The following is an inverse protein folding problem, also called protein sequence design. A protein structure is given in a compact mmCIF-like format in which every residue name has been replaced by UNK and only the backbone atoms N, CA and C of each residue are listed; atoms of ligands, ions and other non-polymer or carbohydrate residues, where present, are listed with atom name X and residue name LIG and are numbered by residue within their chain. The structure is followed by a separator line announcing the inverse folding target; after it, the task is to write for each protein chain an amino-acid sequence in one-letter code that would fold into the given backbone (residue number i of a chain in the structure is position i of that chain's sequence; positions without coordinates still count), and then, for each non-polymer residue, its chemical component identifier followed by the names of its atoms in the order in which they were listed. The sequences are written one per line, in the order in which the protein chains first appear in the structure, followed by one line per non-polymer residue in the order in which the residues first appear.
data_IF_779222644435
#
_entry.id   IF_779222644435
#
_cell.length_a   1.000
_cell.length_b   1.000
_cell.length_c   1.000
_cell.angle_alpha   90.00
_cell.angle_beta   90.00
_cell.angle_gamma   90.00
#
_symmetry.space_group_name_H-M   'P 1'
#
loop_
_entity.id
_entity.type
_entity.pdbx_description
1 polymer ?
#
# COMPACT_ATOMS: atom_id res chain seq x y z
N UNK A 1 14.57 -53.09 15.82
CA UNK A 1 15.76 -52.87 14.83
C UNK A 1 14.75 -52.53 13.53
N UNK A 2 13.76 -51.45 13.43
CA UNK A 2 13.13 -50.92 12.49
C UNK A 2 13.92 -50.98 11.23
N UNK A 3 13.46 -51.31 9.95
CA UNK A 3 14.23 -50.93 8.76
C UNK A 3 14.20 -49.49 8.61
N UNK A 4 15.68 -49.24 8.18
CA UNK A 4 15.69 -47.40 8.20
C UNK A 4 14.72 -47.21 6.80
N UNK A 5 14.33 -46.50 7.08
CA UNK A 5 13.08 -45.88 5.99
C UNK A 5 13.80 -44.67 4.86
N UNK A 6 13.09 -44.97 3.44
CA UNK A 6 14.40 -44.60 2.79
C UNK A 6 14.09 -42.98 2.13
N UNK A 7 15.31 -42.14 2.18
CA UNK A 7 15.20 -40.46 2.22
C UNK A 7 13.80 -40.19 1.57
N UNK A 8 14.15 -40.81 0.04
CA UNK A 8 12.75 -40.73 -0.69
C UNK A 8 11.20 -40.67 -0.31
N UNK A 9 10.93 -41.83 0.67
CA UNK A 9 9.72 -41.76 1.84
C UNK A 9 9.93 -40.90 2.79
N UNK A 10 10.75 -40.31 3.33
CA UNK A 10 10.34 -39.33 4.35
C UNK A 10 10.37 -37.99 3.28
N UNK A 11 11.10 -37.35 2.48
CA UNK A 11 10.65 -36.25 1.38
C UNK A 11 9.24 -36.27 0.80
N UNK A 12 8.10 -37.43 -0.04
CA UNK A 12 7.40 -37.63 0.05
C UNK A 12 6.19 -37.41 0.73
N UNK A 13 6.55 -37.29 2.57
CA UNK A 13 5.47 -37.50 3.15
C UNK A 13 5.30 -35.68 4.04
N UNK A 14 6.31 -35.02 3.32
CA UNK A 14 7.16 -33.15 3.69
C UNK A 14 5.55 -32.79 3.09
N UNK A 15 4.88 -32.03 3.89
CA UNK A 15 3.94 -30.93 3.22
C UNK A 15 4.22 -29.62 2.58
N UNK A 16 5.52 -29.76 2.72
CA UNK A 16 5.87 -28.77 1.88
C UNK A 16 6.93 -29.19 0.83
N UNK A 17 7.25 -28.32 -0.16
CA UNK A 17 8.11 -28.66 -1.50
C UNK A 17 9.42 -28.83 -0.81
N UNK A 18 9.87 -30.13 -1.11
CA UNK A 18 11.55 -30.75 -0.89
C UNK A 18 11.72 -31.40 -1.76
N UNK A 19 13.42 -31.50 -1.64
CA UNK A 19 14.08 -32.19 -2.22
C UNK A 19 15.60 -32.13 -1.65
N UNK A 20 15.96 -33.62 -2.07
CA UNK A 20 17.75 -33.80 -1.77
C UNK A 20 18.73 -33.93 -2.44
N UNK A 21 20.14 -33.37 -2.03
CA UNK A 21 20.76 -33.41 -2.48
C UNK A 21 21.86 -34.12 -2.02
N UNK A 22 22.70 -35.06 -3.29
CA UNK A 22 23.79 -36.01 -2.45
C UNK A 22 25.20 -35.22 -2.52
N UNK A 23 26.35 -35.47 -1.73
CA UNK A 23 28.05 -34.89 -2.17
C UNK A 23 28.67 -35.45 -3.80
N UNK A 24 27.92 -35.36 -4.65
CA UNK A 24 27.75 -35.81 -6.00
C UNK A 24 27.13 -34.41 -6.72
N UNK A 25 26.38 -33.62 -5.73
CA UNK A 25 25.62 -32.36 -6.18
C UNK A 25 24.13 -32.95 -7.03
N UNK A 26 23.84 -34.17 -7.51
CA UNK A 26 22.92 -34.49 -7.75
C UNK A 26 21.44 -34.54 -6.88
N UNK A 27 20.42 -34.54 -7.48
CA UNK A 27 19.10 -34.66 -6.88
C UNK A 27 18.44 -36.51 -6.81
N UNK A 28 18.44 -36.87 -5.85
CA UNK A 28 18.36 -37.87 -5.12
C UNK A 28 16.99 -38.37 -4.68
N UNK A 29 16.52 -37.49 -4.58
CA UNK A 29 15.20 -37.66 -3.97
C UNK A 29 14.06 -36.15 -4.25
N UNK A 30 12.84 -36.09 -4.30
CA UNK A 30 12.06 -35.21 -4.63
C UNK A 30 10.58 -35.06 -4.45
N UNK A 31 9.85 -34.46 -3.57
CA UNK A 31 8.21 -34.70 -3.65
C UNK A 31 7.36 -34.01 -4.76
N UNK A 32 6.32 -34.29 -4.85
CA UNK A 32 5.48 -34.05 -5.70
C UNK A 32 5.23 -32.34 -5.65
N UNK A 33 5.52 -31.72 -4.57
CA UNK A 33 4.77 -30.43 -4.02
C UNK A 33 6.10 -29.11 -4.82
N UNK A 34 7.33 -29.74 -4.68
CA UNK A 34 8.97 -29.19 -5.25
C UNK A 34 8.50 -29.67 -6.70
N UNK A 35 8.32 -31.07 -7.38
CA UNK A 35 7.86 -31.09 -9.09
C UNK A 35 7.25 -29.78 -9.79
N UNK A 36 6.10 -30.27 -8.81
CA UNK A 36 5.03 -28.78 -9.40
C UNK A 36 5.44 -27.03 -9.31
N UNK A 37 6.53 -27.04 -8.04
CA UNK A 37 7.12 -25.52 -8.22
C UNK A 37 8.15 -25.72 -8.91
N UNK A 38 8.76 -26.70 -9.20
CA UNK A 38 10.13 -26.49 -10.08
C UNK A 38 9.71 -26.16 -11.89
N UNK A 39 8.83 -27.20 -12.18
CA UNK A 39 8.08 -27.25 -13.23
C UNK A 39 8.84 -28.02 -14.25
N UNK A 40 9.64 -29.21 -13.84
CA UNK A 40 10.55 -29.87 -14.56
C UNK A 40 10.44 -31.28 -13.92
N UNK A 41 11.53 -32.25 -14.80
CA UNK A 41 11.63 -33.99 -14.20
C UNK A 41 13.37 -33.02 -13.39
N UNK A 42 13.79 -33.11 -12.17
CA UNK A 42 14.64 -32.56 -11.81
C UNK A 42 15.18 -33.75 -10.96
N UNK A 43 14.74 -34.95 -10.81
CA UNK A 43 15.17 -35.99 -10.11
C UNK A 43 16.74 -36.95 -10.93
N UNK A 44 17.78 -36.77 -10.16
CA UNK A 44 19.15 -37.39 -10.99
C UNK A 44 19.48 -36.35 -11.87
N UNK A 45 19.35 -35.15 -11.79
CA UNK A 45 20.13 -34.11 -12.53
C UNK A 45 20.53 -33.46 -11.20
N UNK A 46 21.88 -32.72 -11.81
CA UNK A 46 22.80 -31.54 -10.93
C UNK A 46 21.85 -30.77 -10.54
N UNK A 47 22.00 -30.09 -9.38
CA UNK A 47 20.89 -29.45 -9.03
C UNK A 47 21.43 -27.58 -9.40
N UNK A 48 22.00 -27.31 -10.14
CA UNK A 48 22.69 -26.00 -10.02
C UNK A 48 21.71 -26.03 -11.71
N UNK A 49 21.47 -27.25 -12.19
CA UNK A 49 20.49 -26.91 -13.80
C UNK A 49 18.88 -26.53 -13.14
N UNK A 50 18.51 -26.94 -12.43
CA UNK A 50 17.11 -26.86 -11.74
C UNK A 50 17.14 -24.95 -10.96
N UNK A 51 17.96 -25.38 -10.37
CA UNK A 51 18.19 -23.81 -9.38
C UNK A 51 19.38 -23.38 -9.40
N UNK A 52 19.35 -22.03 -10.18
CA UNK A 52 19.85 -21.40 -11.12
C UNK A 52 20.74 -19.91 -10.09
N UNK A 53 19.67 -19.53 -8.95
CA UNK A 53 19.89 -18.51 -8.22
C UNK A 53 20.99 -18.71 -7.41
N UNK A 54 21.88 -17.73 -7.38
CA UNK A 54 23.22 -17.70 -6.47
C UNK A 54 23.39 -17.96 -5.03
N UNK A 55 22.14 -17.35 -4.83
CA UNK A 55 22.07 -17.24 -3.06
C UNK A 55 21.52 -18.86 -2.71
N UNK A 56 20.82 -19.23 -3.57
CA UNK A 56 20.65 -21.03 -3.39
C UNK A 56 21.56 -21.50 -3.47
N UNK A 57 22.15 -21.99 -4.51
CA UNK A 57 23.84 -22.22 -4.81
C UNK A 57 24.24 -21.98 -3.72
N UNK A 58 24.62 -21.13 -3.51
CA UNK A 58 25.84 -20.88 -2.28
C UNK A 58 25.16 -21.69 -1.31
N UNK A 59 24.17 -21.55 -0.84
CA UNK A 59 22.97 -22.18 0.53
C UNK A 59 23.80 -24.16 0.52
N UNK A 60 23.35 -24.32 -0.93
CA UNK A 60 23.50 -25.47 -0.79
C UNK A 60 25.00 -26.30 -0.95
N UNK A 61 25.97 -25.07 -1.68
CA UNK A 61 27.28 -26.16 -2.00
C UNK A 61 27.76 -25.68 -0.24
N UNK A 62 27.72 -25.27 0.14
CA UNK A 62 28.14 -24.63 1.69
C UNK A 62 27.85 -25.92 2.68
N UNK A 63 26.50 -25.72 2.99
CA UNK A 63 25.58 -26.57 3.08
C UNK A 63 26.49 -28.22 3.02
N UNK A 64 27.06 -28.32 1.81
CA UNK A 64 27.31 -29.65 1.58
C UNK A 64 28.57 -29.72 1.86
N UNK A 65 29.60 -28.38 2.20
CA UNK A 65 30.95 -28.66 2.33
C UNK A 65 30.87 -28.72 4.10
N UNK A 66 30.21 -27.91 4.71
CA UNK A 66 30.80 -27.83 6.36
C UNK A 66 29.57 -28.73 6.98
N UNK A 67 28.65 -28.73 6.44
CA UNK A 67 27.53 -29.49 7.20
C UNK A 67 26.17 -28.80 7.96
N UNK A 68 26.64 -27.10 7.93
CA UNK A 68 25.86 -26.40 8.57
C UNK A 68 24.96 -25.62 7.94
N UNK A 69 24.04 -25.81 8.71
CA UNK A 69 22.42 -25.11 7.71
C UNK A 69 22.57 -23.53 6.95
N UNK A 70 21.89 -23.44 6.47
CA UNK A 70 22.04 -22.62 5.71
C UNK A 70 20.34 -22.00 5.39
N UNK A 71 20.80 -20.21 4.77
CA UNK A 71 18.87 -20.48 4.29
C UNK A 71 19.32 -19.51 3.33
N UNK A 72 18.35 -19.31 1.97
CA UNK A 72 18.53 -18.17 1.33
C UNK A 72 17.06 -17.85 0.75
N UNK A 73 16.73 -16.82 -0.30
CA UNK A 73 15.29 -16.51 -0.63
C UNK A 73 15.52 -17.15 -2.00
N UNK A 74 14.13 -18.20 -2.60
CA UNK A 74 14.26 -18.50 -4.04
C UNK A 74 12.67 -17.72 -4.57
N UNK A 75 12.99 -17.12 -5.67
CA UNK A 75 11.88 -16.09 -6.53
C UNK A 75 11.27 -16.49 -7.71
N UNK A 76 10.64 -16.90 -7.35
CA UNK A 76 9.96 -17.28 -8.79
C UNK A 76 8.19 -16.75 -9.45
N UNK A 77 8.09 -17.03 -10.88
CA UNK A 77 6.75 -16.23 -10.99
C UNK A 77 5.99 -17.26 -11.14
N UNK A 78 4.21 -17.55 -10.74
CA UNK A 78 3.63 -18.22 -10.62
C UNK A 78 2.56 -17.55 -11.08
N UNK A 79 1.65 -18.09 -12.55
CA UNK A 79 0.34 -17.03 -12.58
C UNK A 79 0.87 -15.56 -12.36
N UNK A 80 1.66 -15.00 -13.44
CA UNK A 80 2.04 -13.91 -13.46
C UNK A 80 2.18 -13.09 -12.21
N UNK A 81 2.31 -13.48 -10.89
CA UNK A 81 2.60 -12.98 -9.62
C UNK A 81 4.00 -13.55 -9.37
N UNK A 82 4.63 -12.84 -8.68
CA UNK A 82 5.54 -12.90 -8.23
C UNK A 82 5.95 -13.56 -6.87
N UNK A 83 6.07 -15.13 -7.05
CA UNK A 83 6.43 -15.71 -5.52
C UNK A 83 7.08 -15.85 -4.71
N UNK A 84 7.96 -15.59 -3.59
CA UNK A 84 9.23 -15.94 -2.73
C UNK A 84 8.92 -17.11 -1.79
N UNK A 85 9.92 -17.79 -1.99
CA UNK A 85 10.15 -18.93 -1.22
C UNK A 85 11.46 -18.61 0.22
N UNK A 86 11.34 -18.80 1.13
CA UNK A 86 12.62 -19.29 1.61
C UNK A 86 12.95 -20.46 1.93
N UNK A 87 14.06 -20.45 1.38
CA UNK A 87 14.73 -22.09 0.70
C UNK A 87 15.32 -22.64 2.20
N UNK A 88 15.46 -23.50 2.82
CA UNK A 88 16.34 -24.29 3.94
C UNK A 88 17.16 -25.30 3.48
N UNK A 89 18.35 -24.52 3.37
CA UNK A 89 19.61 -26.28 2.85
C UNK A 89 19.72 -26.80 4.44
N UNK A 90 19.77 -28.01 4.65
CA UNK A 90 20.06 -28.60 6.24
C UNK A 90 20.47 -29.79 5.56
N UNK A 91 21.48 -30.36 6.63
CA UNK A 91 21.91 -31.51 6.25
C UNK A 91 21.07 -32.85 7.09
N UNK A 92 20.91 -33.84 6.76
CA UNK A 92 20.12 -34.86 6.85
C UNK A 92 21.46 -36.15 7.77
N UNK A 93 21.51 -35.83 9.01
CA UNK A 93 22.95 -36.17 10.01
C UNK A 93 24.27 -36.52 9.29
N UNK A 94 24.70 -37.22 9.58
CA UNK A 94 26.32 -37.57 8.98
C UNK A 94 26.32 -38.11 7.52
N UNK A 95 25.00 -38.00 6.50
CA UNK A 95 24.80 -38.68 5.76
C UNK A 95 25.40 -38.07 4.27
N UNK A 96 25.96 -36.69 4.47
CA UNK A 96 26.46 -36.08 3.57
C UNK A 96 25.13 -35.28 2.52
N UNK A 97 24.08 -35.83 2.86
CA UNK A 97 22.94 -35.59 1.94
C UNK A 97 22.14 -33.99 2.65
N UNK A 98 22.14 -33.09 1.55
CA UNK A 98 21.45 -31.85 1.79
C UNK A 98 19.68 -31.93 1.77
N UNK A 99 19.13 -31.92 2.93
CA UNK A 99 18.02 -31.28 2.29
C UNK A 99 17.41 -29.71 1.93
N UNK A 100 16.36 -29.91 0.47
CA UNK A 100 16.51 -28.89 0.73
C UNK A 100 14.74 -28.51 1.23
N UNK A 101 14.27 -27.49 1.62
CA UNK A 101 12.72 -27.33 2.22
C UNK A 101 12.27 -25.97 1.66
N UNK A 102 10.90 -25.66 0.94
CA UNK A 102 10.62 -24.40 0.21
C UNK A 102 9.76 -24.11 0.78
N UNK A 103 9.68 -22.76 2.31
CA UNK A 103 8.53 -22.09 2.60
C UNK A 103 8.15 -20.71 1.72
N UNK A 104 6.89 -21.07 1.39
CA UNK A 104 6.33 -19.65 1.10
C UNK A 104 6.16 -18.48 1.99
N UNK A 105 6.94 -17.26 1.26
CA UNK A 105 6.93 -16.32 2.81
C UNK A 105 6.81 -14.86 1.50
N UNK A 106 5.86 -15.13 0.73
CA UNK A 106 5.47 -14.10 -0.18
C UNK A 106 4.54 -12.96 0.40
N UNK A 107 4.05 -13.33 1.65
CA UNK A 107 3.11 -12.14 2.36
C UNK A 107 3.95 -11.77 3.15
N UNK A 108 4.93 -12.40 3.64
CA UNK A 108 5.64 -12.02 4.68
C UNK A 108 6.69 -11.05 4.12
N UNK A 109 7.68 -11.34 2.93
CA UNK A 109 8.51 -10.91 2.08
C UNK A 109 7.91 -9.15 1.93
N UNK A 110 6.73 -9.38 1.36
CA UNK A 110 5.93 -8.03 0.68
C UNK A 110 5.33 -7.75 1.94
N UNK A 111 5.13 -8.06 3.16
CA UNK A 111 5.08 -6.90 4.24
C UNK A 111 6.17 -6.25 4.48
N UNK A 112 7.16 -7.22 4.73
CA UNK A 112 8.80 -6.55 5.25
C UNK A 112 8.76 -5.64 3.89
N UNK A 113 9.15 -5.69 2.89
CA UNK A 113 9.53 -4.93 1.95
C UNK A 113 8.33 -3.20 1.78
N UNK A 114 7.17 -3.95 1.69
CA UNK A 114 6.47 -2.36 2.24
C UNK A 114 6.38 -1.32 3.30
N UNK A 115 7.00 -1.81 4.36
CA UNK A 115 7.57 -1.46 5.66
C UNK A 115 8.92 -0.42 5.17
N UNK A 116 9.86 -1.40 4.66
CA UNK A 116 11.28 -0.47 4.37
C UNK A 116 11.01 0.48 3.59
N UNK A 117 9.95 0.00 2.36
CA UNK A 117 9.74 1.15 1.20
C UNK A 117 9.04 2.16 2.16
N UNK A 118 8.13 2.13 3.00
CA UNK A 118 7.29 3.28 4.12
C UNK A 118 8.79 4.41 4.56
N UNK A 119 9.37 3.86 5.22
CA UNK A 119 10.32 4.55 5.58
C UNK A 119 11.32 5.06 5.05
N UNK A 120 11.54 4.61 3.95
CA UNK A 120 13.14 5.46 2.82
C UNK A 120 11.97 6.42 2.30
N UNK A 121 10.55 6.25 1.98
CA UNK A 121 9.74 7.30 1.47
C UNK A 121 9.43 8.48 2.62
N UNK A 122 8.85 8.11 4.36
CA UNK A 122 8.99 8.98 4.87
C UNK A 122 10.28 10.00 5.07
N UNK A 123 11.05 8.77 4.98
CA UNK A 123 12.57 9.85 5.60
C UNK A 123 12.74 11.12 3.85
N UNK A 124 12.50 10.76 2.86
CA UNK A 124 12.64 11.60 1.44
C UNK A 124 11.64 12.60 0.99
N UNK A 125 10.46 12.51 2.11
CA UNK A 125 9.69 13.21 1.70
C UNK A 125 9.77 14.37 3.07
N UNK A 126 10.35 14.28 4.01
CA UNK A 126 10.74 14.99 5.20
C UNK A 126 12.09 15.95 4.62
N UNK A 127 13.23 15.25 4.25
CA UNK A 127 14.21 15.78 3.82
C UNK A 127 14.07 16.69 2.71
N UNK A 128 13.79 17.05 1.93
CA UNK A 128 13.15 17.87 0.80
C UNK A 128 12.93 18.81 1.08
N UNK A 129 11.95 19.38 1.90
CA UNK A 129 11.27 20.45 2.46
C UNK A 129 12.23 20.86 3.28
N UNK A 130 13.17 20.03 4.04
CA UNK A 130 13.89 20.61 5.43
C UNK A 130 15.23 21.42 4.67
N UNK A 131 15.63 20.82 3.64
CA UNK A 131 16.41 21.33 3.07
C UNK A 131 16.33 22.57 2.45
N UNK A 132 15.11 22.53 1.35
CA UNK A 132 14.41 23.57 0.96
C UNK A 132 14.49 24.75 2.56
N UNK A 133 13.74 24.69 3.39
CA UNK A 133 13.96 25.57 4.51
C UNK A 133 15.23 26.38 5.07
N UNK A 134 16.20 25.52 5.16
CA UNK A 134 17.55 25.46 5.19
C UNK A 134 18.56 26.46 4.60
N UNK A 135 17.84 25.91 2.55
CA UNK A 135 18.75 26.80 2.03
C UNK A 135 17.67 28.07 1.93
N UNK A 136 16.69 28.49 2.53
CA UNK A 136 16.00 29.81 2.29
C UNK A 136 16.47 30.51 3.33
N UNK A 137 16.96 29.74 4.88
CA UNK A 137 17.43 30.11 5.83
C UNK A 137 18.73 31.02 5.44
N UNK A 138 19.65 30.14 4.82
CA UNK A 138 20.73 30.59 4.58
C UNK A 138 20.94 31.68 3.18
N UNK A 139 20.49 32.30 2.49
CA UNK A 139 19.90 32.90 1.50
C UNK A 139 19.63 34.46 2.49
N UNK A 140 18.85 33.79 3.28
CA UNK A 140 17.85 35.14 4.01
C UNK A 140 18.96 35.88 5.42
N UNK A 141 19.84 35.10 5.30
CA UNK A 141 21.19 35.12 6.44
C UNK A 141 22.39 35.93 5.78
N UNK A 142 22.26 35.48 4.33
CA UNK A 142 23.33 36.29 3.71
C UNK A 142 22.94 37.22 2.57
N UNK A 143 22.65 37.04 1.23
CA UNK A 143 22.96 37.49 0.05
C UNK A 143 21.55 38.72 0.05
N UNK A 144 20.36 37.94 0.42
CA UNK A 144 18.56 38.17 0.82
C UNK A 144 18.69 38.79 2.28
N UNK A 145 19.87 39.21 3.06
CA UNK A 145 19.42 39.81 3.99
C UNK A 145 18.89 41.30 4.08
N UNK A 146 18.99 42.33 3.43
CA UNK A 146 18.80 43.60 2.95
C UNK A 146 17.59 43.53 2.31
N UNK A 147 17.07 42.90 1.97
CA UNK A 147 16.20 42.65 0.31
C UNK A 147 14.73 42.40 0.90
N UNK A 148 14.29 43.54 1.47
CA UNK A 148 12.75 43.35 2.00
C UNK A 148 11.38 42.41 1.14
N UNK A 149 11.70 42.39 0.00
CA UNK A 149 10.72 41.82 -0.82
C UNK A 149 10.74 40.20 -1.45
N UNK A 150 12.35 40.15 -1.01
CA UNK A 150 12.81 38.80 -1.14
C UNK A 150 12.75 37.75 -0.01
N UNK A 151 12.84 39.01 1.39
CA UNK A 151 12.76 38.51 2.89
C UNK A 151 10.93 37.76 2.84
N UNK A 152 10.35 38.95 2.32
CA UNK A 152 8.70 38.11 2.62
C UNK A 152 8.48 37.08 1.77
N UNK A 153 8.76 36.81 0.29
CA UNK A 153 8.30 35.73 -0.53
C UNK A 153 9.28 34.38 0.33
N UNK A 154 10.34 34.42 0.50
CA UNK A 154 10.98 33.25 0.94
C UNK A 154 10.40 32.84 2.46
N UNK A 155 9.87 33.71 2.99
CA UNK A 155 9.01 33.24 4.75
C UNK A 155 7.80 32.85 4.34
N UNK A 156 7.35 33.32 3.13
CA UNK A 156 6.17 33.06 2.61
C UNK A 156 6.29 31.36 2.36
N UNK A 157 6.86 31.10 1.90
CA UNK A 157 7.37 29.67 1.41
C UNK A 157 7.71 28.71 1.99
N UNK A 158 8.53 30.02 3.12
CA UNK A 158 8.80 28.36 4.42
C UNK A 158 7.68 28.40 5.13
N UNK A 159 6.79 29.26 5.42
CA UNK A 159 5.60 28.76 6.13
C UNK A 159 4.62 27.63 5.49
N UNK A 160 4.77 27.87 3.97
CA UNK A 160 3.83 26.82 3.35
C UNK A 160 4.70 24.87 3.69
N UNK A 161 5.91 25.10 3.11
CA UNK A 161 6.58 24.04 3.17
C UNK A 161 6.36 23.39 4.97
N UNK A 162 6.46 24.52 6.13
CA UNK A 162 6.13 24.34 6.94
C UNK A 162 4.95 23.37 7.31
N UNK A 163 3.68 24.25 6.80
CA UNK A 163 2.16 24.14 6.95
C UNK A 163 2.07 21.95 6.38
N UNK A 164 3.34 22.10 5.00
CA UNK A 164 2.72 20.82 4.34
C UNK A 164 3.61 19.71 5.88
N UNK A 165 4.81 20.50 5.93
CA UNK A 165 5.32 18.70 6.49
C UNK A 165 4.42 18.30 7.97
N UNK A 166 3.84 19.44 8.65
CA UNK A 166 2.60 19.38 9.54
C UNK A 166 1.83 18.43 9.30
N UNK A 167 1.07 18.53 8.30
CA UNK A 167 0.29 17.72 7.33
C UNK A 167 0.79 16.45 7.46
N UNK A 168 2.23 16.35 6.89
CA UNK A 168 2.54 15.39 6.37
C UNK A 168 3.07 14.13 7.86
N UNK A 169 3.15 15.08 8.94
CA UNK A 169 3.47 14.34 10.57
C UNK A 169 1.67 13.51 10.81
N UNK A 170 1.19 14.79 10.27
CA UNK A 170 -0.23 14.49 10.84
C UNK A 170 -0.78 13.18 10.62
N UNK A 171 -0.65 12.97 8.74
CA UNK A 171 -1.10 11.99 8.20
C UNK A 171 -0.45 10.05 8.88
N UNK A 172 0.93 10.43 9.30
CA UNK A 172 1.70 9.44 9.39
C UNK A 172 1.58 9.32 10.84
N UNK A 173 0.92 9.73 11.46
CA UNK A 173 0.89 9.72 13.17
C UNK A 173 -0.63 9.23 12.60
N UNK A 174 -1.60 9.50 11.94
CA UNK A 174 -3.17 8.81 11.76
C UNK A 174 -3.11 7.21 11.19
N UNK A 175 -1.88 7.21 10.29
CA UNK A 175 -1.96 6.02 9.36
C UNK A 175 -1.30 4.83 10.20
N UNK A 176 -0.56 5.07 11.00
CA UNK A 176 0.61 4.26 12.19
C UNK A 176 -0.87 4.06 13.12
N UNK A 177 -2.09 5.08 13.93
CA UNK A 177 -2.76 5.00 14.79
C UNK A 177 -4.00 3.42 13.97
N UNK A 178 -4.39 3.70 12.79
CA UNK A 178 -5.29 2.98 12.01
C UNK A 178 -4.71 1.52 11.91
N UNK A 179 -3.62 1.66 11.35
CA UNK A 179 -2.69 0.14 11.16
C UNK A 179 -2.42 -1.04 12.75
N UNK A 180 -2.50 0.09 13.84
CA UNK A 180 -2.91 -0.52 14.97
C UNK A 180 -3.55 -1.46 15.17
N UNK A 181 -4.76 -0.31 15.11
CA UNK A 181 -6.38 -0.70 15.37
C UNK A 181 -7.16 -1.49 14.08
N UNK A 182 -6.15 -1.98 13.67
CA UNK A 182 -6.90 -2.61 12.27
C UNK A 182 -7.99 -3.42 12.25
N UNK A 183 -7.77 -4.24 13.78
CA UNK A 183 -8.66 -5.39 14.12
C UNK A 183 -9.73 -5.28 15.02
N UNK A 184 -9.71 -3.61 15.69
CA UNK A 184 -10.44 -3.22 16.45
C UNK A 184 -11.87 -2.31 15.56
N UNK A 185 -12.91 -2.98 15.71
CA UNK A 185 -13.59 -2.40 14.73
C UNK A 185 -14.73 -1.26 15.45
N UNK A 186 -15.07 0.22 15.07
CA UNK A 186 -16.04 0.99 15.02
C UNK A 186 -17.19 0.36 16.14
N UNK A 187 -17.73 0.82 16.93
CA UNK A 187 -18.89 0.27 17.37
C UNK A 187 -20.19 1.19 17.53
N UNK A 188 -19.97 2.60 17.50
CA UNK A 188 -20.40 4.04 17.27
C UNK A 188 -21.52 3.91 16.15
N UNK A 189 -22.13 4.55 16.09
CA UNK A 189 -23.24 5.29 15.07
C UNK A 189 -23.18 6.74 14.38
N UNK A 190 -22.64 6.58 12.98
CA UNK A 190 -22.73 8.05 12.66
C UNK A 190 -23.45 8.32 11.27
N UNK A 191 -24.39 9.27 11.39
CA UNK A 191 -24.59 10.13 10.50
C UNK A 191 -24.11 10.55 9.57
N UNK A 192 -23.76 10.16 8.43
CA UNK A 192 -23.16 9.94 7.48
C UNK A 192 -23.59 11.19 6.89
N UNK A 193 -24.67 11.84 6.56
CA UNK A 193 -25.03 13.01 6.30
C UNK A 193 -24.79 14.38 7.16
N UNK A 194 -24.85 14.11 8.15
CA UNK A 194 -24.35 15.49 8.92
C UNK A 194 -23.00 15.27 9.23
N UNK A 195 -22.31 14.62 8.87
CA UNK A 195 -20.52 14.59 8.48
C UNK A 195 -20.63 15.20 7.20
N UNK A 196 -21.11 14.96 6.27
CA UNK A 196 -20.72 15.45 4.69
C UNK A 196 -21.22 16.47 4.68
N UNK A 197 -22.18 17.03 5.08
CA UNK A 197 -22.52 18.57 5.29
C UNK A 197 -22.08 19.54 6.43
N UNK A 198 -21.02 18.80 7.22
CA UNK A 198 -20.00 19.54 8.57
C UNK A 198 -18.85 19.54 7.19
N UNK A 199 -18.45 18.67 6.77
CA UNK A 199 -17.39 18.81 5.95
C UNK A 199 -16.89 19.35 4.99
N UNK A 200 -18.67 19.90 4.14
CA UNK A 200 -18.71 20.66 2.84
C UNK A 200 -18.68 21.98 3.64
N UNK A 201 -18.90 22.25 4.78
CA UNK A 201 -18.55 23.61 5.32
C UNK A 201 -17.72 23.98 5.64
N UNK A 202 -16.96 23.12 6.06
CA UNK A 202 -15.54 23.61 6.44
C UNK A 202 -14.38 23.63 5.49
N UNK A 203 -14.95 23.27 4.28
CA UNK A 203 -14.20 22.76 2.83
C UNK A 203 -14.58 24.16 2.00
N UNK A 204 -15.77 24.84 2.20
CA UNK A 204 -15.92 25.65 1.26
C UNK A 204 -15.03 26.93 0.97
N UNK A 205 -14.28 27.34 2.02
CA UNK A 205 -13.39 28.53 2.19
C UNK A 205 -12.15 27.79 1.00
N UNK A 206 -11.84 26.87 1.02
CA UNK A 206 -10.70 26.06 -0.12
C UNK A 206 -11.48 26.11 -1.19
N UNK A 207 -12.41 25.86 -1.85
CA UNK A 207 -13.44 25.68 -2.79
C UNK A 207 -13.38 27.19 -3.45
N UNK A 208 -14.20 27.76 -3.00
CA UNK A 208 -14.00 29.57 -3.05
C UNK A 208 -12.41 30.02 -3.40
N UNK A 209 -11.40 29.83 -2.96
CA UNK A 209 -10.49 30.35 -3.19
C UNK A 209 -9.73 29.50 -4.43
N UNK A 210 -10.17 27.65 -4.38
CA UNK A 210 -9.57 27.21 -5.70
C UNK A 210 -10.44 27.62 -7.33
N UNK A 211 -11.82 28.45 -6.99
CA UNK A 211 -12.86 28.85 -7.82
C UNK A 211 -13.50 26.99 -8.31
N UNK A 212 -14.21 26.47 -7.13
CA UNK A 212 -14.60 25.19 -7.36
C UNK A 212 -16.20 25.67 -6.51
N UNK A 213 -16.96 24.72 -7.18
CA UNK A 213 -18.04 25.18 -6.98
C UNK A 213 -18.96 23.29 -6.42
N UNK A 214 -19.02 23.25 -4.92
CA UNK A 214 -19.63 22.30 -4.53
C UNK A 214 -21.17 21.76 -4.56
N UNK A 215 -21.44 21.05 -5.37
CA UNK A 215 -22.86 20.76 -5.42
C UNK A 215 -23.29 19.36 -5.00
N UNK A 216 -23.90 19.35 -3.86
CA UNK A 216 -24.30 18.80 -2.60
C UNK A 216 -25.56 17.72 -3.42
N UNK A 217 -25.50 16.39 -3.15
CA UNK A 217 -27.03 15.94 -3.91
C UNK A 217 -27.14 14.78 -2.45
N UNK A 218 -27.80 15.44 -1.17
CA UNK A 218 -28.10 14.24 -0.37
C UNK A 218 -29.31 14.44 -0.39
N UNK A 219 -29.94 13.28 0.39
CA UNK A 219 -31.78 12.44 1.01
C UNK A 219 -32.13 13.12 2.00
N UNK A 220 -33.32 13.39 1.93
CA UNK A 220 -33.85 14.00 3.41
C UNK A 220 -33.78 12.93 4.68
N UNK A 221 -33.28 13.28 6.16
CA UNK A 221 -33.05 13.08 7.26
C UNK A 221 -31.80 12.49 7.31
N UNK A 222 -31.64 12.08 8.57
CA UNK A 222 -30.27 11.08 8.75
C UNK A 222 -29.88 9.46 8.31
N UNK A 223 -28.91 9.59 8.13
CA UNK A 223 -28.66 8.48 7.40
C UNK A 223 -27.20 7.25 8.18
N UNK A 224 -27.74 7.22 9.14
CA UNK A 224 -27.29 6.06 10.03
C UNK A 224 -26.33 4.57 9.34
N UNK A 225 -24.82 4.74 9.78
CA UNK A 225 -23.77 3.59 9.83
C UNK A 225 -23.38 3.16 11.04
N UNK A 226 -23.04 1.91 11.08
CA UNK A 226 -21.75 1.51 11.96
C UNK A 226 -20.22 2.44 11.71
N UNK A 227 -19.92 3.24 12.79
CA UNK A 227 -18.66 3.91 12.47
C UNK A 227 -18.59 5.18 13.66
N UNK A 228 -17.30 5.66 13.33
CA UNK A 228 -16.35 6.25 14.12
C UNK A 228 -16.23 7.88 12.94
N UNK A 229 -17.04 8.69 14.01
CA UNK A 229 -17.40 9.88 12.96
C UNK A 229 -16.25 11.07 12.55
N UNK A 230 -15.01 10.71 13.81
CA UNK A 230 -14.15 11.38 13.15
C UNK A 230 -13.33 10.55 11.52
N UNK A 231 -13.00 9.17 12.10
CA UNK A 231 -12.47 8.83 10.46
C UNK A 231 -13.35 8.95 9.42
N UNK A 232 -14.35 8.80 9.68
CA UNK A 232 -15.55 9.11 8.42
C UNK A 232 -15.63 10.37 7.79
N UNK A 233 -15.40 11.33 8.59
CA UNK A 233 -15.68 12.91 8.11
C UNK A 233 -13.78 13.15 7.63
N UNK A 234 -12.65 12.30 8.04
CA UNK A 234 -11.67 12.33 7.53
C UNK A 234 -11.30 11.74 6.25
N UNK A 235 -12.16 10.40 5.82
CA UNK A 235 -12.40 10.19 4.51
C UNK A 235 -12.89 10.94 3.90
N UNK A 236 -13.96 11.32 4.03
CA UNK A 236 -14.62 12.60 3.51
C UNK A 236 -13.90 13.56 2.99
N UNK A 237 -13.44 13.96 3.62
CA UNK A 237 -12.51 15.94 4.13
C UNK A 237 -10.95 15.26 3.25
N UNK A 238 -10.26 13.88 2.83
CA UNK A 238 -9.63 13.51 1.88
C UNK A 238 -9.97 13.44 0.53
N UNK A 239 -11.10 12.98 0.19
CA UNK A 239 -12.02 12.60 -1.10
C UNK A 239 -12.32 14.22 -1.34
N UNK A 240 -13.20 15.01 -1.07
CA UNK A 240 -13.35 16.02 -1.61
C UNK A 240 -12.49 17.39 -1.31
N UNK A 241 -11.18 17.35 -0.33
CA UNK A 241 -10.43 18.13 -0.78
C UNK A 241 -9.31 17.92 -1.91
N UNK A 242 -9.05 16.41 -2.20
CA UNK A 242 -8.96 16.10 -3.40
C UNK A 242 -9.26 16.10 -4.97
N UNK A 243 -10.72 16.44 -5.06
CA UNK A 243 -11.61 17.35 -6.17
C UNK A 243 -11.43 18.67 -6.15
N UNK A 244 -11.42 19.22 -5.02
CA UNK A 244 -11.03 20.82 -5.08
C UNK A 244 -9.97 20.98 -5.83
N UNK A 245 -8.92 20.60 -5.35
CA UNK A 245 -7.34 20.23 -5.74
C UNK A 245 -7.35 19.87 -7.04
N UNK A 246 -7.77 18.76 -7.66
CA UNK A 246 -7.50 18.52 -8.91
C UNK A 246 -8.40 18.74 -10.02
N UNK A 247 -9.47 19.07 -9.49
CA UNK A 247 -10.99 18.82 -9.95
C UNK A 247 -10.71 20.38 -11.75
N UNK A 248 -9.69 21.37 -10.83
CA UNK A 248 -9.46 22.66 -11.72
C UNK A 248 -10.59 23.95 -11.65
N UNK A 249 -9.66 24.80 -12.07
CA UNK A 249 -10.63 26.53 -12.04
C UNK A 249 -11.97 25.71 -12.38
N UNK A 250 -12.89 27.15 -12.56
CA UNK A 250 -14.10 26.89 -13.16
C UNK A 250 -14.85 25.95 -12.82
N UNK A 251 -14.86 24.56 -11.91
CA UNK A 251 -14.92 23.50 -12.39
C UNK A 251 -16.15 23.08 -11.34
N UNK A 252 -16.62 22.25 -11.10
CA UNK A 252 -17.91 21.12 -10.12
C UNK A 252 -17.28 20.14 -9.50
N UNK A 253 -17.47 19.95 -8.08
CA UNK A 253 -17.24 18.80 -7.04
C UNK A 253 -19.05 18.49 -6.83
N UNK A 254 -19.52 17.08 -7.36
CA UNK A 254 -20.56 16.42 -7.04
C UNK A 254 -20.29 15.98 -5.99
N UNK A 255 -20.94 15.78 -4.66
CA UNK A 255 -21.17 14.99 -3.73
C UNK A 255 -22.71 14.60 -3.54
N UNK A 256 -22.62 13.16 -3.80
CA UNK A 256 -24.00 12.63 -3.72
C UNK A 256 -23.85 11.83 -2.92
N UNK A 257 -24.95 11.70 -1.75
CA UNK A 257 -25.39 10.44 -0.85
C UNK A 257 -26.55 9.54 -1.51
N UNK A 258 -26.45 8.26 -1.40
CA UNK A 258 -27.74 7.62 -1.80
C UNK A 258 -27.84 6.27 -0.81
N UNK A 259 -28.71 5.91 -0.47
CA UNK A 259 -29.22 4.75 -0.14
C UNK A 259 -29.97 3.61 -0.60
N UNK A 260 -29.43 2.69 -0.37
CA UNK A 260 -29.50 1.39 -0.92
C UNK A 260 -30.01 0.19 -0.51
N UNK A 261 -31.34 -0.62 -0.81
CA UNK A 261 -31.63 -1.80 -0.07
C UNK A 261 -30.92 -2.72 -0.15
N UNK A 262 -30.39 -3.10 -1.27
CA UNK A 262 -29.15 -4.05 -1.61
C UNK A 262 -27.89 -3.23 -2.39
N UNK A 263 -26.94 -3.95 -2.26
CA UNK A 263 -25.30 -3.39 -2.72
C UNK A 263 -25.32 -4.82 -2.75
N UNK A 264 -24.42 -4.94 -4.21
CA UNK A 264 -23.88 -6.41 -4.51
C UNK A 264 -22.29 -6.33 -3.60
N UNK A 265 -21.88 -5.32 -3.90
CA UNK A 265 -20.65 -5.15 -3.63
C UNK A 265 -20.64 -5.65 -1.78
N UNK A 266 -21.77 -5.77 -1.02
CA UNK A 266 -21.82 -6.01 0.58
C UNK A 266 -22.50 -6.92 0.80
N UNK A 267 -23.61 -7.65 -0.53
CA UNK A 267 -24.72 -8.20 -0.04
C UNK A 267 -25.56 -8.23 1.03
N UNK A 268 -25.82 -6.34 1.35
CA UNK A 268 -26.67 -6.78 2.10
C UNK A 268 -27.13 -4.74 1.75
N UNK A 269 -27.69 -4.59 2.90
CA UNK A 269 -28.43 -2.71 2.88
C UNK A 269 -27.20 -1.79 2.73
N UNK A 270 -27.42 -0.98 1.76
CA UNK A 270 -25.82 0.08 2.10
C UNK A 270 -26.01 1.35 1.44
N UNK A 271 -24.84 2.56 1.93
CA UNK A 271 -24.67 3.72 1.58
C UNK A 271 -23.66 3.87 0.89
N UNK A 272 -24.12 4.84 -0.47
CA UNK A 272 -22.91 5.09 -1.40
C UNK A 272 -22.66 6.69 -1.02
N UNK A 273 -21.46 7.02 -1.07
CA UNK A 273 -21.18 8.69 -1.08
C UNK A 273 -20.15 8.29 -2.62
N UNK A 274 -20.77 9.06 -3.19
CA UNK A 274 -20.07 9.28 -4.77
C UNK A 274 -19.68 10.78 -4.56
N UNK A 275 -18.46 11.59 -4.53
CA UNK A 275 -17.65 12.73 -5.04
C UNK A 275 -16.95 12.50 -6.17
N UNK A 276 -17.34 13.00 -7.19
CA UNK A 276 -16.99 13.35 -8.53
C UNK A 276 -16.48 14.55 -8.80
N UNK A 277 -15.54 14.93 -9.39
CA UNK A 277 -14.71 15.78 -10.18
C UNK A 277 -14.82 15.83 -11.85
N UNK A 278 -15.36 17.24 -11.97
CA UNK A 278 -14.66 17.39 -13.74
C UNK A 278 -13.40 17.95 -13.94
N UNK A 279 -12.41 17.12 -13.69
CA UNK A 279 -11.40 17.72 -13.82
C UNK A 279 -10.62 16.73 -15.02
N UNK A 280 -9.06 16.85 -14.96
CA UNK A 280 -8.61 15.97 -16.12
C UNK A 280 -8.28 14.59 -16.61
N UNK A 281 -8.77 14.32 -15.19
CA UNK A 281 -9.18 12.87 -14.75
C UNK A 281 -7.79 12.08 -14.95
N UNK A 282 -7.39 10.57 -14.73
CA UNK A 282 -6.40 10.10 -14.54
C UNK A 282 -6.43 8.67 -14.82
N UNK A 283 -5.24 8.78 -15.52
CA UNK A 283 -4.88 7.51 -16.93
C UNK A 283 -5.23 6.27 -15.83
N UNK A 284 -5.58 5.14 -16.54
CA UNK A 284 -5.89 4.14 -16.27
C UNK A 284 -4.83 3.47 -15.32
N UNK A 285 -3.90 3.11 -16.16
CA UNK A 285 -2.47 2.39 -15.26
C UNK A 285 -2.22 3.29 -14.14
N UNK A 286 -3.03 4.24 -13.37
CA UNK A 286 -2.54 4.93 -12.26
C UNK A 286 -3.63 4.43 -11.05
N UNK A 287 -5.08 3.74 -12.01
CA UNK A 287 -5.77 3.81 -10.89
C UNK A 287 -5.97 2.74 -10.06
N UNK A 288 -4.95 1.57 -10.00
CA UNK A 288 -4.75 0.72 -8.68
C UNK A 288 -4.45 1.06 -8.01
N UNK A 289 -2.80 2.23 -8.42
CA UNK A 289 -1.96 2.28 -7.14
C UNK A 289 -2.23 3.48 -6.54
N UNK A 290 -3.72 4.10 -6.91
CA UNK A 290 -3.84 5.58 -6.11
C UNK A 290 -3.85 5.29 -4.88
N UNK A 291 -4.06 4.16 -4.21
CA UNK A 291 -4.35 4.09 -2.77
C UNK A 291 -2.99 3.49 -2.03
N UNK A 292 -1.83 3.41 -2.99
CA UNK A 292 -0.52 2.56 -2.22
C UNK A 292 0.03 4.00 -1.77
N UNK A 293 0.67 3.63 -0.42
CA UNK A 293 0.99 4.63 0.45
C UNK A 293 2.30 5.81 -0.35
N UNK A 294 2.15 6.61 -0.47
CA UNK A 294 3.08 7.78 -1.24
C UNK A 294 3.09 7.93 -2.90
N UNK A 295 1.68 7.03 -2.79
CA UNK A 295 1.76 6.92 -4.60
C UNK A 295 0.98 8.58 -5.04
N UNK A 296 1.18 8.71 -6.39
CA UNK A 296 1.14 10.40 -6.88
C UNK A 296 1.47 9.89 -8.72
N UNK A 297 0.31 9.76 -9.13
CA UNK A 297 -0.12 9.92 -10.48
C UNK A 297 1.14 10.88 -11.30
N UNK A 298 1.30 11.95 -10.79
CA UNK A 298 1.58 13.43 -11.46
C UNK A 298 2.81 14.18 -9.64
N UNK A 299 3.62 13.90 -10.30
CA UNK A 299 4.81 13.77 -8.62
C UNK A 299 4.97 15.22 -8.81
N UNK A 300 4.73 16.29 -9.76
CA UNK A 300 5.11 18.01 -10.13
C UNK A 300 3.73 18.68 -9.69
N UNK A 301 2.84 18.27 -10.27
CA UNK A 301 1.53 18.80 -9.82
C UNK A 301 1.07 18.56 -8.72
N UNK A 302 0.93 17.46 -7.97
CA UNK A 302 0.58 17.10 -6.66
C UNK A 302 1.30 17.66 -5.32
N UNK A 303 2.86 18.02 -5.80
CA UNK A 303 4.02 18.20 -5.03
C UNK A 303 3.09 20.18 -4.60
N UNK A 304 3.27 20.69 -5.85
CA UNK A 304 2.55 21.94 -5.91
C UNK A 304 1.33 22.18 -4.95
N UNK A 305 0.51 21.45 -5.26
CA UNK A 305 -1.16 21.65 -4.44
C UNK A 305 -0.63 20.93 -3.29
N UNK A 306 0.43 20.59 -2.51
CA UNK A 306 0.57 20.14 -1.32
C UNK A 306 0.45 18.66 -0.90
N UNK A 307 -0.08 18.13 -2.09
CA UNK A 307 -0.46 16.32 -1.06
C UNK A 307 0.83 15.58 -1.10
N UNK A 308 0.53 14.96 0.46
CA UNK A 308 1.36 14.10 0.82
C UNK A 308 1.27 12.66 0.07
N UNK A 309 0.56 12.36 -0.52
CA UNK A 309 -0.13 10.60 -0.81
C UNK A 309 0.19 9.62 0.21
N UNK A 310 -0.60 10.40 0.95
CA UNK A 310 -0.59 9.64 1.75
C UNK A 310 -2.78 9.90 2.11
N UNK A 311 -3.49 10.71 2.08
CA UNK A 311 -5.03 10.59 2.02
C UNK A 311 -5.60 9.34 1.34
N UNK A 312 -5.46 9.05 0.35
CA UNK A 312 -6.07 8.13 -0.31
C UNK A 312 -5.89 6.56 0.04
N UNK A 313 -4.50 6.16 0.98
CA UNK A 313 -3.98 5.24 1.95
C UNK A 313 -5.15 4.81 3.60
N UNK A 314 -4.92 6.39 3.95
CA UNK A 314 -6.01 6.56 4.85
C UNK A 314 -6.66 6.40 4.96
N UNK A 315 -7.58 6.75 3.72
CA UNK A 315 -8.73 6.38 3.14
C UNK A 315 -9.71 5.08 3.35
N UNK A 316 -8.46 4.16 2.16
CA UNK A 316 -8.95 2.84 2.55
C UNK A 316 -8.25 2.22 3.51
N UNK A 317 -8.01 2.42 4.77
CA UNK A 317 -7.15 1.88 5.76
C UNK A 317 -8.71 1.87 6.62
N UNK A 318 -9.27 3.22 6.55
CA UNK A 318 -10.15 3.72 7.71
C UNK A 318 -11.72 2.84 6.38
N UNK A 319 -11.93 3.12 5.45
CA UNK A 319 -13.11 2.04 4.88
C UNK A 319 -12.89 0.14 4.95
N UNK A 320 -11.82 -0.41 5.18
CA UNK A 320 -11.49 -1.32 6.12
C UNK A 320 -12.24 -1.53 7.04
N UNK A 321 -11.58 -0.37 7.90
CA UNK A 321 -12.28 -0.92 9.53
C UNK A 321 -13.66 -0.84 9.34
N UNK A 322 -14.16 -0.27 8.55
CA UNK A 322 -15.91 0.19 8.65
C UNK A 322 -16.66 -1.24 7.86
N UNK A 323 -15.61 -2.12 7.04
CA UNK A 323 -16.20 -3.16 6.18
C UNK A 323 -16.80 -2.36 5.16
N UNK A 324 -16.43 -1.24 4.99
CA UNK A 324 -16.65 -0.21 3.55
C UNK A 324 -16.28 -0.66 2.48
N UNK A 325 -15.82 -0.04 1.05
CA UNK A 325 -15.04 -0.51 -0.06
C UNK A 325 -14.87 1.15 -0.88
N UNK A 326 -14.09 1.57 -1.46
CA UNK A 326 -13.73 2.50 -2.18
C UNK A 326 -13.75 1.74 -3.72
N UNK A 327 -14.43 2.52 -4.73
CA UNK A 327 -14.01 2.04 -6.12
C UNK A 327 -13.77 3.89 -6.59
N UNK A 328 -13.20 3.43 -7.56
CA UNK A 328 -12.28 4.71 -8.48
C UNK A 328 -12.34 4.23 -9.95
N UNK A 329 -13.14 5.46 -10.42
CA UNK A 329 -13.07 5.25 -12.01
C UNK A 329 -12.99 6.73 -12.46
N UNK A 330 -12.35 6.75 -13.35
CA UNK A 330 -11.83 7.97 -14.01
C UNK A 330 -11.23 7.80 -15.81
N UNK A 331 -11.94 9.02 -16.50
CA UNK A 331 -11.53 8.98 -17.91
C UNK A 331 -10.66 10.15 -18.09
N UNK A 332 -9.68 10.12 -19.36
CA UNK A 332 -8.53 11.51 -19.38
C UNK A 332 -9.44 12.73 -19.88
N UNK A 333 -9.78 13.74 -19.60
CA UNK A 333 -10.44 14.85 -19.95
C UNK A 333 -11.99 14.94 -19.32
N UNK A 334 -12.46 14.22 -18.81
CA UNK A 334 -13.72 14.12 -18.18
C UNK A 334 -14.05 14.05 -16.69
N UNK A 335 -13.13 13.61 -15.80
CA UNK A 335 -12.98 13.96 -14.74
C UNK A 335 -12.41 12.71 -13.75
N UNK A 336 -12.89 12.48 -12.60
CA UNK A 336 -13.01 11.17 -11.86
C UNK A 336 -13.93 11.39 -10.92
N UNK A 337 -14.05 9.96 -10.38
CA UNK A 337 -14.98 10.00 -9.43
C UNK A 337 -14.54 8.26 -8.22
N UNK A 338 -14.86 8.99 -7.10
CA UNK A 338 -14.63 8.26 -6.16
C UNK A 338 -15.71 7.91 -5.01
N UNK A 339 -16.05 6.57 -5.50
CA UNK A 339 -17.42 6.41 -4.56
C UNK A 339 -17.09 5.28 -4.03
N UNK A 340 -17.74 5.60 -2.42
CA UNK A 340 -17.56 5.20 -0.87
C UNK A 340 -18.87 4.03 -0.75
N UNK A 341 -18.65 2.77 -0.13
CA UNK A 341 -19.73 1.57 -0.12
C UNK A 341 -19.56 1.59 1.10
N UNK A 342 -20.50 2.13 2.44
CA UNK A 342 -20.64 1.74 4.07
C UNK A 342 -22.28 0.67 3.84
N UNK A 343 -21.86 -0.05 4.68
CA UNK A 343 -23.24 -0.96 5.43
C UNK A 343 -23.98 -0.13 5.89
N UNK A 344 -25.28 -0.07 5.78
CA UNK A 344 -25.85 0.53 6.51
C UNK A 344 -26.57 -0.43 8.06
N UNK A 345 -26.69 0.13 9.11
CA UNK A 345 -27.35 -0.29 10.23
C UNK A 345 -28.51 -1.23 10.19
#
# INVERSE_FOLDING_TARGET
VGTPLPVSDVIAALPLPALAIDRGEQIVAINDAARTLLGMPAQGRHFITVLRQPAVVEAVEGCLADGARRNALYTTRENANDVTYSVCADQVGDTGIALLTFQDITMVAAAGQMRRDFVANVSHELRTPLTALMGFIETLQGPAREDAGARARFLDIMLLETERMNRLVGDLLSLSRLEADQRVRPTGTADVAAILATTLRNLNPLAVEGDVTLVPQMPDGPVDVTGDVDQLMQVFTNLIENAIKYGGEGKRVFVTLERHAHLDALRAPGVTVRVRDEGPGIDARHLPRLTERFYRADSHRSRALGGTGLGLAIVKHILNRHRGRIKITSTLGQGSEFKVILPLI
#
